data_IF_082441307501
#
_entry.id   IF_082441307501
#
_cell.length_a   1.000
_cell.length_b   1.000
_cell.length_c   1.000
_cell.angle_alpha   90.00
_cell.angle_beta   90.00
_cell.angle_gamma   90.00
#
_symmetry.space_group_name_H-M   'P 1'
#
loop_
_entity.id
_entity.type
_entity.pdbx_description
1 polymer ?
#
# COMPACT_ATOMS: atom_id res chain seq x y z
N UNK A 1 14.87 36.99 -51.67
CA UNK A 1 14.21 36.56 -50.51
C UNK A 1 13.03 35.81 -50.69
N UNK A 2 12.13 34.96 -51.31
CA UNK A 2 10.76 34.79 -51.58
C UNK A 2 10.40 34.86 -50.71
N UNK A 3 9.18 35.73 -49.63
CA UNK A 3 8.12 35.59 -48.84
C UNK A 3 7.26 34.59 -49.39
N UNK A 4 7.03 33.65 -48.77
CA UNK A 4 6.23 32.40 -49.03
C UNK A 4 4.55 33.19 -48.64
N UNK A 5 3.74 33.24 -49.66
CA UNK A 5 2.87 34.15 -49.16
C UNK A 5 1.29 33.45 -48.44
N UNK A 6 1.44 32.16 -48.31
CA UNK A 6 0.44 31.07 -47.86
C UNK A 6 1.04 31.48 -46.24
N UNK A 7 0.72 32.22 -45.77
CA UNK A 7 0.09 32.46 -44.35
C UNK A 7 -1.29 32.09 -44.23
N UNK A 8 -1.33 31.18 -43.84
CA UNK A 8 -2.75 30.05 -44.10
C UNK A 8 -4.16 31.33 -43.45
N UNK A 9 -4.78 31.67 -45.12
CA UNK A 9 -5.83 32.27 -45.02
C UNK A 9 -7.52 31.65 -43.90
N UNK A 10 -6.76 30.48 -43.84
CA UNK A 10 -7.95 29.18 -42.99
C UNK A 10 -7.80 29.62 -41.31
N UNK A 11 -6.71 29.60 -41.11
CA UNK A 11 -5.96 29.70 -39.49
C UNK A 11 -6.52 31.35 -39.36
N UNK A 12 -6.26 32.45 -39.98
CA UNK A 12 -6.99 33.62 -39.73
C UNK A 12 -8.26 33.85 -39.59
N UNK A 13 -9.03 32.76 -40.76
CA UNK A 13 -10.54 33.02 -40.95
C UNK A 13 -11.08 32.44 -39.55
N UNK A 14 -10.63 30.90 -39.17
CA UNK A 14 -11.00 29.95 -37.66
C UNK A 14 -10.79 31.18 -36.38
N UNK A 15 -9.64 32.02 -36.62
CA UNK A 15 -9.44 32.88 -35.71
C UNK A 15 -10.39 34.09 -35.76
N UNK A 16 -11.26 34.49 -36.74
CA UNK A 16 -11.81 35.62 -36.70
C UNK A 16 -13.72 35.12 -36.10
N UNK A 17 -13.36 33.57 -36.49
CA UNK A 17 -15.04 33.49 -36.20
C UNK A 17 -15.22 32.51 -35.14
N UNK A 18 -13.63 32.88 -34.39
CA UNK A 18 -13.88 32.38 -32.46
C UNK A 18 -13.42 31.18 -32.36
N UNK A 19 -12.84 30.51 -33.67
CA UNK A 19 -12.44 28.84 -33.35
C UNK A 19 -11.06 29.17 -33.52
N UNK A 20 -10.37 29.03 -32.27
CA UNK A 20 -8.92 29.30 -31.88
C UNK A 20 -8.54 27.81 -31.30
N UNK A 21 -7.23 27.42 -31.91
CA UNK A 21 -6.41 26.16 -31.23
C UNK A 21 -7.32 24.92 -32.66
N UNK A 22 -7.47 24.98 -34.00
CA UNK A 22 -7.70 24.49 -34.51
C UNK A 22 -6.35 23.65 -35.73
N UNK A 23 -5.34 24.52 -35.76
CA UNK A 23 -4.10 24.12 -36.46
C UNK A 23 -3.29 23.04 -35.31
N UNK A 24 -3.13 23.73 -34.28
CA UNK A 24 -2.54 22.92 -33.23
C UNK A 24 -3.41 21.74 -32.49
N UNK A 25 -4.49 21.73 -32.61
CA UNK A 25 -4.69 20.35 -32.41
C UNK A 25 -4.77 19.77 -33.65
N UNK A 26 -4.30 19.92 -34.97
CA UNK A 26 -4.13 19.03 -36.32
C UNK A 26 -2.72 18.49 -36.01
N UNK A 27 -1.79 19.63 -35.02
CA UNK A 27 -0.27 19.25 -34.77
C UNK A 27 -0.10 18.57 -34.18
N UNK A 28 -0.77 18.47 -32.72
CA UNK A 28 -1.18 17.19 -31.98
C UNK A 28 -0.96 15.24 -32.12
N UNK A 29 -2.54 15.95 -33.46
CA UNK A 29 -2.70 14.40 -33.90
C UNK A 29 -1.95 14.06 -34.48
N UNK A 30 -0.95 14.65 -35.55
CA UNK A 30 -0.03 14.37 -36.18
C UNK A 30 0.64 13.74 -35.23
N UNK A 31 1.19 13.87 -33.90
CA UNK A 31 2.71 13.76 -33.10
C UNK A 31 1.75 12.23 -32.66
N UNK A 32 0.78 12.13 -32.22
CA UNK A 32 -0.29 11.69 -31.75
C UNK A 32 -0.56 9.91 -32.39
N UNK A 33 0.06 10.24 -33.69
CA UNK A 33 -0.37 9.22 -34.83
C UNK A 33 0.91 7.87 -35.09
N UNK A 34 2.08 8.80 -34.38
CA UNK A 34 3.24 7.98 -34.50
C UNK A 34 3.32 6.51 -33.66
N UNK A 35 3.45 5.31 -34.13
CA UNK A 35 3.52 4.09 -33.02
C UNK A 35 4.18 4.27 -32.39
N UNK A 36 5.19 5.14 -31.99
CA UNK A 36 6.46 5.63 -30.60
C UNK A 36 6.38 7.20 -30.32
N UNK A 37 5.79 7.58 -29.68
CA UNK A 37 5.74 8.90 -29.43
C UNK A 37 6.75 9.99 -29.18
N UNK A 38 6.88 10.80 -29.79
CA UNK A 38 8.51 11.49 -29.44
C UNK A 38 8.11 12.75 -28.51
N UNK A 39 8.45 12.28 -26.88
CA UNK A 39 8.35 12.69 -25.82
C UNK A 39 8.82 14.56 -25.76
N UNK A 40 10.35 14.06 -26.65
CA UNK A 40 10.27 15.74 -26.61
C UNK A 40 9.78 16.26 -27.23
N UNK A 41 9.07 16.37 -28.72
CA UNK A 41 8.00 16.85 -29.56
C UNK A 41 6.57 17.59 -28.78
N UNK A 42 6.12 16.02 -27.86
CA UNK A 42 5.37 16.07 -26.79
C UNK A 42 5.48 17.72 -25.61
N UNK A 43 6.55 17.51 -25.20
CA UNK A 43 7.23 18.25 -23.67
C UNK A 43 6.89 19.68 -24.72
N UNK A 44 7.47 19.95 -25.84
CA UNK A 44 7.45 21.37 -26.63
C UNK A 44 6.60 21.78 -26.96
N UNK A 45 5.43 20.85 -27.29
CA UNK A 45 4.20 21.24 -27.75
C UNK A 45 3.33 21.41 -26.36
N UNK A 46 3.56 21.47 -25.50
CA UNK A 46 3.19 21.48 -24.57
C UNK A 46 3.25 22.79 -23.69
N UNK A 47 4.74 22.80 -23.69
CA UNK A 47 4.84 24.10 -22.97
C UNK A 47 4.71 25.02 -24.52
N UNK A 48 4.37 24.85 -25.54
CA UNK A 48 4.17 26.30 -26.20
C UNK A 48 2.59 26.55 -26.46
N UNK A 49 1.97 25.35 -26.51
CA UNK A 49 0.56 25.08 -26.75
C UNK A 49 -0.37 24.86 -25.51
N UNK A 50 -1.43 25.40 -25.44
CA UNK A 50 -2.29 24.81 -24.22
C UNK A 50 -2.98 23.28 -24.76
N UNK A 51 -2.82 21.85 -24.35
CA UNK A 51 -3.57 20.69 -24.70
C UNK A 51 -4.59 20.75 -24.82
N UNK A 52 -5.58 20.70 -26.46
CA UNK A 52 -6.80 20.24 -25.94
C UNK A 52 -7.29 19.16 -24.87
N UNK A 53 -8.43 19.82 -24.48
CA UNK A 53 -9.08 18.84 -23.43
C UNK A 53 -9.35 16.65 -23.46
N UNK A 54 -9.17 16.44 -24.87
CA UNK A 54 -9.55 15.06 -25.03
C UNK A 54 -8.14 14.61 -25.41
N UNK A 55 -7.02 15.09 -24.81
CA UNK A 55 -5.73 14.46 -25.52
C UNK A 55 -4.98 14.82 -23.99
N UNK A 56 -5.08 15.35 -23.09
CA UNK A 56 -4.38 15.78 -21.95
C UNK A 56 -4.55 14.67 -21.03
N UNK A 57 -5.43 14.21 -20.58
CA UNK A 57 -5.23 12.98 -19.92
C UNK A 57 -4.39 11.85 -20.76
N UNK A 58 -4.39 11.95 -22.10
CA UNK A 58 -3.29 10.30 -22.85
C UNK A 58 -1.72 11.28 -22.53
N UNK A 59 -1.53 12.42 -22.44
CA UNK A 59 -0.25 13.06 -22.90
C UNK A 59 0.27 13.47 -21.95
N UNK A 60 -0.49 13.91 -20.24
CA UNK A 60 0.20 13.70 -19.33
C UNK A 60 0.66 12.30 -18.81
N UNK A 61 -0.29 11.22 -19.08
CA UNK A 61 0.13 9.87 -18.58
C UNK A 61 1.63 9.24 -19.22
N UNK A 62 1.65 9.86 -20.81
CA UNK A 62 3.22 10.13 -21.13
C UNK A 62 4.11 10.70 -21.00
N UNK A 63 3.86 11.85 -20.39
CA UNK A 63 4.69 12.52 -20.19
C UNK A 63 5.29 11.84 -18.83
N UNK A 64 4.26 11.87 -17.55
CA UNK A 64 4.68 11.56 -16.24
C UNK A 64 5.25 9.98 -16.24
N UNK A 65 5.39 9.26 -17.18
CA UNK A 65 6.00 8.10 -16.96
C UNK A 65 5.06 7.14 -16.76
N UNK A 66 3.20 7.02 -17.04
CA UNK A 66 2.40 6.38 -16.36
C UNK A 66 2.56 5.24 -17.74
N UNK A 67 2.22 6.14 -18.75
CA UNK A 67 2.40 5.27 -20.11
C UNK A 67 3.66 5.38 -20.40
N UNK A 68 4.10 3.92 -21.62
CA UNK A 68 5.60 4.54 -21.75
C UNK A 68 5.03 4.85 -23.65
N UNK A 69 6.27 5.11 -24.25
CA UNK A 69 5.85 5.75 -25.87
C UNK A 69 5.40 5.24 -26.69
N UNK A 70 5.55 3.77 -26.74
CA UNK A 70 5.01 2.81 -27.07
C UNK A 70 3.70 2.86 -27.40
N UNK A 71 2.46 3.26 -28.62
CA UNK A 71 1.08 2.70 -28.19
C UNK A 71 0.28 1.89 -28.21
N UNK A 72 0.93 0.95 -28.79
CA UNK A 72 0.57 -0.85 -28.35
C UNK A 72 0.76 -1.48 -27.12
N UNK A 73 1.69 -0.72 -26.73
CA UNK A 73 1.79 -1.18 -25.37
C UNK A 73 0.62 -0.85 -23.61
N UNK A 74 0.09 0.44 -24.51
CA UNK A 74 -0.59 1.45 -24.04
C UNK A 74 -1.75 0.43 -22.83
N UNK A 75 -2.80 -0.21 -23.56
CA UNK A 75 -3.59 -1.11 -22.80
C UNK A 75 -3.38 -1.88 -21.93
N UNK A 76 -2.08 -2.78 -22.29
CA UNK A 76 -1.52 -3.95 -21.49
C UNK A 76 -1.36 -3.13 -20.04
N UNK A 77 -0.04 -2.17 -20.07
CA UNK A 77 0.17 -1.05 -19.16
C UNK A 77 -0.68 -1.03 -18.00
N UNK A 78 -2.18 -0.25 -18.87
CA UNK A 78 -2.84 0.32 -17.86
C UNK A 78 -3.88 -0.57 -17.21
N UNK A 79 -3.96 -2.19 -17.93
CA UNK A 79 -4.46 -3.55 -17.32
C UNK A 79 -3.53 -3.78 -15.98
N UNK A 80 -2.43 -3.44 -15.96
CA UNK A 80 -1.73 -4.08 -14.88
C UNK A 80 -1.75 -2.90 -13.69
N UNK A 81 -1.72 -1.48 -14.35
CA UNK A 81 -1.59 -0.16 -13.52
C UNK A 81 -3.16 -0.41 -12.59
N UNK A 82 -4.89 -0.71 -13.46
CA UNK A 82 -5.86 -0.79 -12.51
C UNK A 82 -6.14 -2.62 -11.84
N UNK A 83 -5.15 -3.26 -11.88
CA UNK A 83 -5.11 -4.72 -11.22
C UNK A 83 -4.20 -4.16 -9.86
N UNK A 84 -2.86 -3.56 -10.04
CA UNK A 84 -2.08 -2.97 -8.87
C UNK A 84 -3.39 -2.09 -8.03
N UNK A 85 -3.61 -1.10 -8.63
CA UNK A 85 -4.61 -0.35 -7.47
C UNK A 85 -5.80 -0.96 -7.08
N UNK A 86 -6.24 -2.15 -7.84
CA UNK A 86 -7.27 -3.08 -7.25
C UNK A 86 -7.00 -3.74 -5.91
N UNK A 87 -5.67 -4.45 -5.89
CA UNK A 87 -4.97 -4.93 -4.99
C UNK A 87 -4.44 -4.17 -4.14
N UNK A 88 -3.95 -3.09 -3.71
CA UNK A 88 -3.64 -1.75 -3.05
C UNK A 88 -5.05 -1.27 -2.22
N UNK A 89 -5.87 -0.93 -2.59
CA UNK A 89 -7.33 -0.58 -2.31
C UNK A 89 -7.56 -1.95 -1.29
N UNK A 90 -7.82 -2.77 -1.82
CA UNK A 90 -8.22 -4.13 -1.13
C UNK A 90 -7.17 -4.74 -0.16
N UNK A 91 -6.42 -4.78 -0.32
CA UNK A 91 -5.48 -4.20 1.22
C UNK A 91 -5.64 -3.39 2.36
N UNK A 92 -6.05 -2.11 1.69
CA UNK A 92 -5.85 -0.91 2.54
C UNK A 92 -7.53 -1.35 3.09
N UNK A 93 -8.35 -1.67 2.96
CA UNK A 93 -9.72 -2.20 3.34
C UNK A 93 -9.34 -3.35 4.42
N UNK A 94 -8.77 -4.17 4.20
CA UNK A 94 -8.47 -5.32 4.99
C UNK A 94 -8.12 -5.13 6.40
N UNK A 95 -6.67 -4.07 5.94
CA UNK A 95 -6.39 -3.69 6.74
C UNK A 95 -7.14 -2.74 7.80
N UNK A 96 -8.10 -2.47 7.16
CA UNK A 96 -9.40 -1.28 8.18
C UNK A 96 -8.71 0.33 7.97
N UNK A 97 -7.93 0.43 7.16
CA UNK A 97 -7.34 1.99 6.94
C UNK A 97 -8.02 2.71 5.92
N UNK A 98 -9.16 2.11 5.10
CA UNK A 98 -10.53 2.84 4.72
C UNK A 98 -11.63 1.93 4.82
N UNK A 99 -12.67 2.45 4.06
CA UNK A 99 -13.94 1.97 4.65
C UNK A 99 -14.80 2.38 3.25
N UNK A 100 -15.96 2.13 2.91
CA UNK A 100 -16.76 2.35 1.69
C UNK A 100 -17.14 4.21 1.96
N UNK A 101 -16.98 4.27 2.98
CA UNK A 101 -17.43 5.90 3.31
C UNK A 101 -16.15 7.05 3.22
N UNK A 102 -14.70 6.21 2.84
CA UNK A 102 -13.81 7.10 2.92
C UNK A 102 -13.54 7.81 2.16
N UNK A 103 -13.21 9.38 1.98
CA UNK A 103 -12.96 10.36 1.03
C UNK A 103 -11.92 9.52 0.03
N UNK A 104 -12.41 9.89 -1.31
CA UNK A 104 -11.53 9.51 -2.23
C UNK A 104 -10.46 10.11 -2.50
N UNK A 105 -10.24 11.02 -2.31
CA UNK A 105 -8.99 11.69 -1.58
C UNK A 105 -7.98 11.30 -0.41
N UNK A 106 -8.59 10.76 0.36
CA UNK A 106 -8.21 9.91 1.56
C UNK A 106 -7.44 9.18 1.20
N UNK A 107 -8.45 8.28 0.38
CA UNK A 107 -7.75 6.83 -0.51
C UNK A 107 -6.54 6.86 -1.10
N UNK A 108 -6.73 7.90 -1.92
CA UNK A 108 -5.54 7.93 -3.02
C UNK A 108 -3.90 8.41 -2.12
N UNK A 109 -3.96 9.13 -0.92
CA UNK A 109 -3.29 9.17 0.30
C UNK A 109 -2.57 7.89 0.68
N UNK A 110 -3.87 7.15 1.47
CA UNK A 110 -3.76 5.61 1.80
C UNK A 110 -2.83 4.76 0.70
N UNK A 111 -3.24 4.99 -0.63
CA UNK A 111 -2.37 4.11 -1.14
C UNK A 111 -0.88 4.68 -1.58
N UNK A 112 -0.76 5.81 -1.99
CA UNK A 112 0.37 6.00 -1.48
C UNK A 112 0.99 5.81 -0.76
N UNK A 113 1.16 6.26 0.41
CA UNK A 113 1.55 5.58 1.49
C UNK A 113 1.74 4.17 1.91
N UNK A 114 0.69 3.52 1.68
CA UNK A 114 1.10 2.01 1.61
C UNK A 114 2.64 1.76 0.43
N UNK A 115 2.33 1.87 -1.00
CA UNK A 115 2.93 2.05 -1.86
C UNK A 115 4.57 2.37 -1.38
N UNK A 116 4.54 3.31 -0.90
CA UNK A 116 5.87 4.06 -0.08
C UNK A 116 6.63 3.18 1.08
N UNK A 117 5.80 2.57 1.53
CA UNK A 117 5.98 2.21 2.97
C UNK A 117 5.97 2.87 3.92
N UNK A 118 5.22 3.76 4.02
CA UNK A 118 5.13 5.07 4.60
C UNK A 118 3.95 5.16 5.46
N UNK A 119 2.90 4.53 5.63
CA UNK A 119 1.68 4.02 5.97
C UNK A 119 2.00 4.31 7.77
N UNK A 120 1.02 4.99 8.03
CA UNK A 120 0.91 5.46 9.05
C UNK A 120 1.05 4.37 10.11
N UNK A 121 0.66 4.47 11.47
CA UNK A 121 0.29 3.25 12.44
C UNK A 121 -1.42 3.48 12.41
N UNK A 122 -2.08 2.78 12.26
CA UNK A 122 -3.88 2.75 12.21
C UNK A 122 -4.14 3.48 13.61
N UNK A 123 -4.41 4.38 14.03
CA UNK A 123 -4.96 5.15 14.85
C UNK A 123 -6.02 4.87 15.64
N UNK A 124 -6.95 4.00 14.28
CA UNK A 124 -8.28 3.66 15.16
C UNK A 124 -8.47 2.36 15.84
N UNK A 125 -7.23 1.19 15.74
CA UNK A 125 -7.18 0.35 16.62
C UNK A 125 -5.73 0.21 17.24
N UNK A 126 -5.28 0.59 18.48
CA UNK A 126 -4.08 0.60 19.16
C UNK A 126 -3.75 -0.58 19.58
N UNK A 127 -3.13 -1.50 17.91
CA UNK A 127 -2.83 -2.58 18.69
C UNK A 127 -1.63 -3.16 19.45
N UNK A 128 -0.70 -2.31 19.96
CA UNK A 128 0.32 -2.00 21.01
C UNK A 128 -0.52 -2.36 22.57
N UNK A 129 -1.34 -1.42 22.62
CA UNK A 129 -2.41 -1.40 23.56
C UNK A 129 -3.25 -2.37 23.85
N UNK A 130 -3.52 -3.23 22.40
CA UNK A 130 -4.64 -4.56 22.54
C UNK A 130 -3.43 -5.64 23.06
N UNK A 131 -2.07 -5.47 22.71
CA UNK A 131 -1.13 -6.65 22.72
C UNK A 131 -0.82 -6.62 24.43
N UNK A 132 -0.66 -5.18 25.00
CA UNK A 132 -0.32 -5.18 26.45
C UNK A 132 -1.88 -5.36 27.30
N UNK A 133 -2.91 -5.75 27.08
CA UNK A 133 -4.42 -6.10 27.76
C UNK A 133 -3.97 -7.07 27.70
N UNK A 134 -4.00 -7.69 26.33
CA UNK A 134 -3.97 -9.45 26.26
C UNK A 134 -3.07 -9.94 26.98
N UNK A 135 -1.73 -9.78 26.79
CA UNK A 135 -0.76 -10.25 27.12
C UNK A 135 -0.64 -10.00 28.86
N UNK A 136 -1.59 -9.07 29.53
CA UNK A 136 -1.71 -8.93 31.21
C UNK A 136 -2.90 -9.68 31.60
N UNK A 137 -3.76 -10.44 30.64
CA UNK A 137 -5.14 -11.48 30.97
C UNK A 137 -3.73 -13.04 30.67
N UNK A 138 -3.08 -12.81 29.81
CA UNK A 138 -2.44 -14.19 29.79
C UNK A 138 -1.05 -15.40 30.54
N UNK A 139 -0.58 -13.35 31.01
CA UNK A 139 0.89 -14.02 31.89
C UNK A 139 1.01 -12.39 32.29
N UNK A 140 0.79 -11.76 33.18
CA UNK A 140 1.12 -10.36 34.07
C UNK A 140 2.32 -10.13 34.55
N UNK A 141 2.69 -11.80 35.02
CA UNK A 141 3.98 -11.88 35.38
C UNK A 141 5.54 -11.59 34.09
N UNK A 142 5.16 -11.89 33.24
CA UNK A 142 5.82 -11.50 31.61
C UNK A 142 5.86 -10.21 31.25
N UNK A 143 4.38 -9.48 31.48
CA UNK A 143 4.52 -8.08 31.33
C UNK A 143 5.06 -7.22 32.21
N UNK A 144 5.02 -7.55 33.32
CA UNK A 144 5.74 -7.33 34.66
C UNK A 144 7.15 -7.01 34.59
N UNK A 145 7.64 -7.91 33.79
CA UNK A 145 9.03 -8.21 33.08
C UNK A 145 9.53 -7.41 32.47
N UNK A 146 8.68 -7.40 31.10
CA UNK A 146 8.81 -6.23 30.39
C UNK A 146 8.61 -4.73 29.90
N UNK A 147 8.18 -4.57 30.79
CA UNK A 147 7.89 -3.61 31.75
C UNK A 147 9.16 -3.02 32.51
N UNK A 148 9.76 -3.29 33.60
CA UNK A 148 10.68 -3.41 34.40
C UNK A 148 12.01 -3.03 33.53
N UNK A 149 12.46 -3.80 32.47
CA UNK A 149 13.66 -3.71 31.30
C UNK A 149 13.24 -2.45 30.43
N UNK A 150 12.10 -1.92 30.87
CA UNK A 150 11.59 -1.13 29.20
C UNK A 150 11.76 -1.41 28.02
N UNK A 151 11.31 -2.66 27.65
CA UNK A 151 10.98 -3.45 26.40
C UNK A 151 9.76 -3.52 25.92
N UNK A 152 8.71 -3.00 26.47
CA UNK A 152 7.44 -2.35 26.02
C UNK A 152 7.69 -1.78 25.03
N UNK A 153 8.47 -0.48 25.05
CA UNK A 153 8.88 0.33 24.03
C UNK A 153 9.59 0.45 22.32
N UNK A 154 10.44 -1.01 22.77
CA UNK A 154 11.29 -1.69 21.63
C UNK A 154 10.57 -3.03 21.18
N UNK A 155 9.80 -3.43 21.21
CA UNK A 155 9.22 -4.60 20.87
C UNK A 155 8.92 -4.39 19.17
N UNK A 156 9.42 -5.08 18.45
CA UNK A 156 9.18 -4.87 16.84
C UNK A 156 7.93 -4.78 16.18
N UNK A 157 7.01 -3.76 16.59
CA UNK A 157 5.59 -3.84 15.98
C UNK A 157 5.76 -3.31 14.79
N UNK A 158 6.63 -2.94 13.79
CA UNK A 158 6.88 -2.73 12.52
C UNK A 158 7.00 -3.68 11.50
N UNK A 159 7.40 -4.72 12.49
CA UNK A 159 7.69 -6.52 11.89
C UNK A 159 6.10 -7.42 12.12
N UNK A 160 5.38 -6.92 13.73
CA UNK A 160 4.12 -7.55 13.68
C UNK A 160 3.03 -7.04 13.00
N UNK A 161 2.78 -5.76 13.01
CA UNK A 161 2.18 -4.78 12.97
C UNK A 161 1.95 -3.97 11.15
N UNK A 162 2.95 -3.93 10.80
CA UNK A 162 3.16 -3.28 9.40
C UNK A 162 3.26 -4.41 8.23
N UNK A 163 4.58 -5.53 8.50
CA UNK A 163 5.31 -6.21 7.92
C UNK A 163 3.67 -7.33 7.64
N UNK A 164 3.06 -7.52 9.40
CA UNK A 164 2.09 -8.55 9.68
C UNK A 164 3.33 -9.89 9.63
N UNK A 165 4.06 -9.89 10.47
CA UNK A 165 4.89 -10.80 10.33
C UNK A 165 5.57 -11.62 8.92
N UNK A 166 6.05 -11.11 8.07
CA UNK A 166 6.52 -11.30 6.48
C UNK A 166 7.98 -11.30 6.90
N UNK A 167 9.03 -11.99 7.02
CA UNK A 167 10.56 -12.43 7.22
C UNK A 167 10.28 -12.55 8.63
N UNK A 168 9.11 -12.84 9.65
CA UNK A 168 9.11 -13.13 10.79
C UNK A 168 8.96 -14.64 10.88
N UNK A 169 8.05 -15.28 10.18
CA UNK A 169 7.26 -16.48 10.20
C UNK A 169 7.99 -16.99 8.96
N UNK A 170 7.97 -18.69 8.86
CA UNK A 170 7.97 -18.98 7.83
C UNK A 170 6.22 -19.02 6.82
N UNK A 171 6.90 -19.04 5.29
CA UNK A 171 5.44 -18.60 4.44
C UNK A 171 4.03 -19.90 4.65
N UNK A 172 4.66 -20.94 5.11
CA UNK A 172 3.68 -22.17 5.47
C UNK A 172 2.90 -21.90 6.84
N UNK A 173 3.64 -21.06 7.61
CA UNK A 173 2.67 -20.98 8.88
C UNK A 173 1.95 -19.68 8.69
N UNK A 174 2.53 -18.81 7.91
CA UNK A 174 2.33 -17.47 7.85
C UNK A 174 0.95 -17.07 7.37
N UNK A 175 0.90 -17.80 6.13
CA UNK A 175 -0.55 -17.96 5.15
C UNK A 175 -1.71 -18.35 6.24
N UNK A 176 -1.75 -19.21 7.41
CA UNK A 176 -2.56 -19.35 8.02
C UNK A 176 -2.53 -17.99 8.73
N UNK A 177 -2.15 -17.07 9.22
CA UNK A 177 -2.49 -16.09 9.61
C UNK A 177 -3.18 -15.12 8.95
N UNK A 178 -2.68 -14.85 7.74
CA UNK A 178 -3.11 -14.23 6.79
C UNK A 178 -4.42 -14.53 6.19
N UNK A 179 -4.87 -15.78 6.12
CA UNK A 179 -6.51 -16.18 5.65
C UNK A 179 -7.27 -15.15 6.82
N UNK A 180 -6.82 -14.83 7.92
CA UNK A 180 -8.28 -14.05 9.40
C UNK A 180 -7.62 -13.10 9.09
N UNK A 181 -6.57 -12.37 8.53
CA UNK A 181 -6.32 -11.08 8.03
C UNK A 181 -7.23 -10.74 6.96
N UNK A 182 -7.01 -11.87 6.15
CA UNK A 182 -7.90 -11.17 4.81
C UNK A 182 -9.00 -11.54 4.83
N UNK A 183 -9.16 -12.36 5.75
CA UNK A 183 -11.16 -12.04 6.19
C UNK A 183 -11.72 -11.39 6.73
N UNK A 184 -10.59 -9.89 7.30
CA UNK A 184 -11.17 -8.78 7.83
C UNK A 184 -10.72 -8.68 9.13
N UNK A 185 -9.76 -9.66 10.05
CA UNK A 185 -9.71 -9.39 11.36
C UNK A 185 -7.88 -9.04 11.74
N UNK A 186 -7.60 -8.02 11.59
CA UNK A 186 -6.02 -7.88 11.99
C UNK A 186 -5.87 -7.85 13.73
N UNK A 187 -6.78 -8.46 14.53
CA UNK A 187 -6.69 -8.74 16.02
C UNK A 187 -5.91 -9.74 15.75
N UNK A 188 -5.98 -10.81 14.93
CA UNK A 188 -5.05 -12.20 15.16
C UNK A 188 -3.18 -11.67 15.04
N UNK A 189 -3.16 -10.62 14.88
CA UNK A 189 -1.44 -10.43 14.70
C UNK A 189 -0.80 -9.86 16.22
N UNK A 190 -1.93 -9.71 16.92
CA UNK A 190 -1.91 -9.02 17.96
C UNK A 190 -1.71 -10.74 19.28
N UNK A 191 -2.64 -11.72 18.59
CA UNK A 191 -2.51 -12.86 19.53
C UNK A 191 -1.42 -13.44 19.14
N UNK A 192 -1.15 -13.54 17.65
CA UNK A 192 0.15 -14.29 17.62
C UNK A 192 1.44 -13.19 17.98
N UNK A 193 1.61 -12.18 17.97
CA UNK A 193 2.60 -11.26 18.82
C UNK A 193 2.75 -12.02 20.49
N UNK A 194 1.59 -12.38 20.90
CA UNK A 194 1.41 -12.53 22.49
C UNK A 194 1.47 -14.12 22.24
N UNK A 195 1.85 -14.87 21.87
CA UNK A 195 1.66 -16.23 21.45
C UNK A 195 2.84 -16.64 21.38
N UNK A 196 4.16 -15.93 20.40
CA UNK A 196 5.28 -15.48 20.49
C UNK A 196 5.69 -15.41 21.83
N UNK A 197 5.30 -14.45 22.60
CA UNK A 197 6.13 -14.05 23.96
C UNK A 197 5.95 -15.02 25.08
N UNK A 198 4.96 -15.86 25.02
CA UNK A 198 4.48 -16.99 25.87
C UNK A 198 5.30 -17.82 25.39
N UNK A 199 5.49 -18.34 24.21
CA UNK A 199 6.30 -19.18 23.77
C UNK A 199 7.81 -19.46 23.89
N UNK A 200 8.15 -18.34 24.27
CA UNK A 200 9.36 -17.82 24.51
C UNK A 200 9.80 -17.20 25.74
N UNK A 201 8.53 -16.82 26.84
CA UNK A 201 8.99 -16.43 28.08
C UNK A 201 9.80 -16.77 29.24
N UNK A 202 10.36 -18.09 29.08
CA UNK A 202 11.35 -18.71 29.79
C UNK A 202 12.63 -18.21 29.16
N UNK A 203 12.84 -17.73 27.75
CA UNK A 203 13.90 -17.10 27.11
C UNK A 203 13.95 -15.63 27.27
N UNK A 204 12.97 -15.47 27.12
CA UNK A 204 12.61 -13.47 27.69
C UNK A 204 13.15 -13.36 28.52
N UNK A 205 12.44 -13.84 30.00
CA UNK A 205 13.15 -13.67 31.25
C UNK A 205 14.12 -13.77 31.61
N UNK A 206 14.82 -14.40 31.28
CA UNK A 206 16.77 -14.75 31.01
C UNK A 206 17.21 -13.47 30.62
N UNK A 207 16.54 -12.82 29.42
CA UNK A 207 17.32 -10.96 28.71
C UNK A 207 17.38 -9.96 29.67
N UNK A 208 18.35 -10.07 30.13
CA UNK A 208 18.15 -8.42 31.14
C UNK A 208 17.89 -7.06 30.53
N UNK A 209 18.35 -7.25 29.11
CA UNK A 209 18.68 -5.97 28.29
C UNK A 209 17.29 -5.92 26.78
N UNK A 210 16.35 -4.78 27.16
CA UNK A 210 15.70 -4.52 26.37
C UNK A 210 16.02 -4.23 24.74
N UNK A 211 17.14 -4.28 24.47
CA UNK A 211 17.44 -4.10 22.77
C UNK A 211 17.93 -6.19 22.45
N UNK A 212 18.78 -6.66 23.72
CA UNK A 212 18.73 -8.15 23.28
C UNK A 212 16.88 -9.06 23.38
N UNK A 213 16.05 -8.50 23.84
CA UNK A 213 14.98 -8.63 24.02
C UNK A 213 14.59 -8.81 22.30
N UNK A 214 14.70 -7.43 21.94
CA UNK A 214 14.04 -7.00 20.70
C UNK A 214 15.07 -7.59 19.44
N UNK A 215 15.69 -7.91 19.37
CA UNK A 215 17.14 -8.79 18.56
C UNK A 215 16.83 -10.32 18.31
N UNK A 216 16.48 -10.58 19.63
CA UNK A 216 15.57 -12.07 19.33
C UNK A 216 14.07 -12.28 19.22
N UNK A 217 13.43 -11.43 19.38
CA UNK A 217 11.83 -11.29 18.59
C UNK A 217 11.99 -10.59 17.33
N UNK A 218 12.71 -10.34 16.82
CA UNK A 218 13.58 -10.35 15.21
C UNK A 218 13.20 -11.62 14.58
N UNK A 219 14.26 -12.56 15.45
CA UNK A 219 14.98 -13.39 14.79
C UNK A 219 15.02 -14.81 15.72
N UNK A 220 13.45 -14.97 15.77
CA UNK A 220 12.82 -15.94 16.45
C UNK A 220 13.61 -17.24 16.18
N UNK A 221 13.68 -18.18 16.77
CA UNK A 221 13.26 -19.49 15.85
C UNK A 221 11.85 -20.19 15.31
N UNK A 222 12.33 -21.32 13.95
CA UNK A 222 11.50 -21.28 13.24
C UNK A 222 10.60 -22.57 13.20
N UNK A 223 11.25 -23.35 14.53
CA UNK A 223 11.18 -24.71 14.55
C UNK A 223 9.44 -25.19 14.77
N UNK A 224 8.97 -23.99 15.79
CA UNK A 224 7.89 -24.23 16.50
C UNK A 224 6.82 -23.12 16.23
N UNK A 225 7.00 -22.78 14.87
CA UNK A 225 6.07 -21.44 14.43
C UNK A 225 4.92 -22.10 13.87
N UNK A 226 4.81 -23.02 13.72
CA UNK A 226 3.64 -23.72 13.62
C UNK A 226 2.34 -24.37 14.46
N UNK A 227 3.08 -24.39 15.21
CA UNK A 227 2.25 -24.70 17.05
C UNK A 227 1.92 -22.98 17.59
N UNK A 228 2.93 -21.85 17.63
CA UNK A 228 2.67 -20.91 17.61
C UNK A 228 1.70 -20.18 16.66
N UNK A 229 1.52 -20.04 15.35
CA UNK A 229 0.15 -19.92 14.66
C UNK A 229 -1.24 -20.79 14.74
N UNK A 230 -0.95 -22.18 15.73
CA UNK A 230 -2.61 -22.81 16.16
C UNK A 230 -2.50 -22.03 17.21
N UNK A 231 -1.86 -21.93 18.56
CA UNK A 231 -2.25 -21.67 19.29
C UNK A 231 -2.47 -20.26 19.28
N UNK A 232 -2.17 -19.35 18.43
CA UNK A 232 -2.79 -17.48 18.74
C UNK A 232 -3.67 -17.77 18.16
N UNK A 233 -4.32 -18.25 17.20
CA UNK A 233 -5.80 -18.57 16.63
C UNK A 233 -6.88 -19.34 17.72
N UNK A 234 -6.63 -20.32 18.70
CA UNK A 234 -6.92 -21.08 19.72
C UNK A 234 -7.43 -19.68 20.43
N UNK A 235 -6.51 -19.07 20.70
CA UNK A 235 -6.64 -17.62 21.53
C UNK A 235 -7.08 -16.27 21.30
N UNK A 236 -6.75 -16.60 20.05
CA UNK A 236 -7.83 -15.35 19.15
C UNK A 236 -9.42 -15.33 19.68
N UNK A 237 -9.81 -17.01 19.26
CA UNK A 237 -11.21 -17.69 19.18
C UNK A 237 -11.20 -17.32 20.81
N UNK A 238 -10.72 -17.48 21.59
CA UNK A 238 -10.89 -17.75 23.19
C UNK A 238 -11.38 -16.50 23.98
N UNK A 239 -10.71 -14.98 22.90
CA UNK A 239 -10.75 -13.97 23.18
C UNK A 239 -11.66 -12.93 22.81
N UNK A 240 -12.12 -13.69 21.40
CA UNK A 240 -13.08 -12.50 20.58
C UNK A 240 -14.30 -13.50 20.58
N UNK A 241 -14.34 -14.27 20.55
CA UNK A 241 -15.51 -15.45 20.33
C UNK A 241 -15.26 -16.30 18.65
N UNK A 242 -15.92 -17.10 18.45
CA UNK A 242 -15.50 -17.49 16.80
C UNK A 242 -17.22 -16.83 16.34
N UNK A 243 -17.49 -16.21 15.45
CA UNK A 243 -18.66 -15.61 14.74
C UNK A 243 -19.32 -17.16 14.24
N UNK A 244 -20.44 -17.45 15.16
CA UNK A 244 -21.66 -18.87 14.85
C UNK A 244 -21.45 -18.90 13.20
N UNK A 245 -21.39 -20.16 12.32
CA UNK A 245 -21.72 -20.25 11.49
C UNK A 245 -23.21 -20.11 11.02
N UNK A 246 -23.95 -19.36 10.84
CA UNK A 246 -25.43 -19.62 10.58
C UNK A 246 -25.12 -20.10 9.40
N UNK A 247 -25.61 -21.40 9.44
CA UNK A 247 -25.82 -22.37 8.37
C UNK A 247 -26.82 -22.30 7.42
#
# INVERSE_FOLDING_TARGET
MAEDPQRNFRSVYYEKVGFRGVEEKKSLEILLKDDRLDIEKLCTFSQRFPLPSMYRTLVWKVLLGILPPHHDSHAFVMKYRKEQYGDVYRALQVIRFITDSTPQVEVFLRIYQLESGKLPQNPSFPLPKLLEQILSLEDNRLLAYLKSCSAMGQLPYNLWFRKCFAGCLPESSLQRVWDKVISGSCKILVFVAVEILLTFKMKLMALTSAEKIEQFLENIPQDNTDAIVSKAIELWHKHCGTPAHSV
#
